data_IF_873556066232
#
_entry.id   IF_873556066232
#
_cell.length_a   1.000
_cell.length_b   1.000
_cell.length_c   1.000
_cell.angle_alpha   90.00
_cell.angle_beta   90.00
_cell.angle_gamma   90.00
#
_symmetry.space_group_name_H-M   'P 1'
#
loop_
_entity.id
_entity.type
_entity.pdbx_description
1 polymer ?
#
# COMPACT_ATOMS: atom_id res chain seq x y z
N UNK A 1 33.19 -28.86 21.59
CA UNK A 1 33.08 -29.73 20.46
C UNK A 1 34.40 -29.66 19.49
N UNK A 2 34.89 -30.54 18.28
CA UNK A 2 35.82 -30.67 17.67
C UNK A 2 35.02 -30.09 16.27
N UNK A 3 36.23 -29.62 15.66
CA UNK A 3 35.99 -28.59 14.35
C UNK A 3 35.20 -29.49 12.96
N UNK A 4 35.10 -31.12 13.38
CA UNK A 4 34.30 -31.67 12.67
C UNK A 4 32.47 -31.61 13.09
N UNK A 5 32.48 -31.32 14.30
CA UNK A 5 31.16 -31.63 14.80
C UNK A 5 30.46 -30.48 14.53
N UNK A 6 31.04 -29.32 14.82
CA UNK A 6 30.54 -27.69 14.17
C UNK A 6 30.00 -27.64 12.62
N UNK A 7 31.04 -28.02 11.95
CA UNK A 7 30.87 -28.27 10.36
C UNK A 7 29.46 -29.07 9.98
N UNK A 8 29.24 -30.21 10.89
CA UNK A 8 28.36 -31.43 11.07
C UNK A 8 27.02 -30.74 11.43
N UNK A 9 27.38 -29.68 12.75
CA UNK A 9 25.64 -28.84 12.89
C UNK A 9 25.44 -27.95 11.99
N UNK A 10 26.43 -26.95 11.78
CA UNK A 10 26.10 -25.78 10.54
C UNK A 10 25.41 -26.52 9.01
N UNK A 11 26.21 -28.28 8.56
CA UNK A 11 25.73 -28.57 7.26
C UNK A 11 24.01 -28.97 7.41
N UNK A 12 23.92 -29.76 8.95
CA UNK A 12 22.48 -30.08 9.32
C UNK A 12 21.51 -28.78 9.42
N UNK A 13 22.25 -27.66 10.27
CA UNK A 13 21.39 -26.51 9.58
C UNK A 13 20.84 -26.29 8.49
N UNK A 14 21.71 -25.94 7.89
CA UNK A 14 21.59 -25.53 6.42
C UNK A 14 20.60 -26.50 5.31
N UNK A 15 20.45 -27.38 5.90
CA UNK A 15 19.74 -29.00 5.31
C UNK A 15 18.53 -28.36 5.82
N UNK A 16 18.29 -28.14 7.13
CA UNK A 16 16.93 -27.62 7.54
C UNK A 16 16.47 -26.32 7.42
N UNK A 17 17.01 -25.22 6.50
CA UNK A 17 16.73 -24.15 6.30
C UNK A 17 16.33 -24.39 5.18
N UNK A 18 17.19 -25.23 4.38
CA UNK A 18 16.95 -25.35 3.07
C UNK A 18 15.58 -26.11 2.49
N UNK A 19 15.11 -27.32 3.93
CA UNK A 19 13.95 -27.65 3.61
C UNK A 19 12.26 -26.44 4.30
N UNK A 20 12.78 -25.48 5.05
CA UNK A 20 11.94 -24.23 5.74
C UNK A 20 11.77 -23.53 4.24
N UNK A 21 13.10 -22.92 3.07
CA UNK A 21 12.72 -22.73 2.02
C UNK A 21 11.59 -23.41 0.76
N UNK A 22 11.88 -24.96 0.76
CA UNK A 22 10.85 -25.66 0.07
C UNK A 22 9.77 -25.64 0.62
N UNK A 23 9.43 -25.83 2.08
CA UNK A 23 8.06 -26.01 2.82
C UNK A 23 7.11 -24.21 2.50
N UNK A 24 7.93 -23.21 2.41
CA UNK A 24 7.61 -21.94 2.02
C UNK A 24 7.24 -21.65 0.67
N UNK A 25 8.15 -22.47 -0.41
CA UNK A 25 7.66 -22.64 -1.40
C UNK A 25 6.18 -23.09 -1.84
N UNK A 26 5.78 -24.13 -1.29
CA UNK A 26 4.29 -24.84 -1.09
C UNK A 26 3.84 -24.24 -0.48
N UNK A 27 4.01 -23.27 0.35
CA UNK A 27 2.85 -22.48 1.06
C UNK A 27 2.66 -22.40 2.48
N UNK A 28 3.55 -23.68 3.11
CA UNK A 28 3.23 -24.40 3.99
C UNK A 28 4.23 -23.88 5.43
N UNK A 29 3.70 -22.62 5.66
CA UNK A 29 4.00 -21.30 6.13
C UNK A 29 4.36 -22.02 7.73
N UNK A 30 3.55 -22.48 8.60
CA UNK A 30 3.95 -23.06 10.17
C UNK A 30 4.73 -23.97 9.69
N UNK A 31 5.13 -24.99 9.15
CA UNK A 31 6.42 -26.47 8.85
C UNK A 31 7.32 -25.57 8.02
N UNK A 32 7.39 -24.41 7.17
CA UNK A 32 8.71 -23.39 7.05
C UNK A 32 8.78 -23.32 8.43
N UNK A 33 8.00 -22.92 9.18
CA UNK A 33 8.72 -21.91 10.47
C UNK A 33 9.65 -22.58 11.51
N UNK A 34 8.66 -23.89 11.39
CA UNK A 34 9.31 -24.99 12.07
C UNK A 34 10.71 -25.60 11.80
N UNK A 35 10.90 -25.78 11.01
CA UNK A 35 12.04 -26.15 10.15
C UNK A 35 13.27 -24.98 10.51
N UNK A 36 13.11 -23.49 10.10
CA UNK A 36 14.07 -22.73 10.24
C UNK A 36 14.02 -22.65 11.50
N UNK A 37 13.54 -22.89 12.85
CA UNK A 37 13.14 -22.56 14.38
C UNK A 37 14.48 -24.17 14.42
N UNK A 38 14.43 -24.85 13.91
CA UNK A 38 15.56 -25.93 13.90
C UNK A 38 16.93 -25.77 13.64
N UNK A 39 16.67 -25.60 12.21
CA UNK A 39 18.06 -24.75 11.82
C UNK A 39 18.50 -23.67 12.66
N UNK A 40 17.70 -22.72 13.32
CA UNK A 40 18.35 -21.39 14.19
C UNK A 40 19.21 -22.32 15.25
N UNK A 41 18.25 -23.38 16.10
CA UNK A 41 18.63 -23.96 16.87
C UNK A 41 19.79 -24.95 17.39
N UNK A 42 20.15 -25.17 16.12
CA UNK A 42 21.62 -26.03 15.37
C UNK A 42 22.47 -24.92 15.50
N UNK A 43 22.72 -23.96 14.86
CA UNK A 43 23.49 -22.69 14.65
C UNK A 43 23.62 -22.27 16.07
N UNK A 44 22.59 -22.40 16.73
CA UNK A 44 23.02 -21.27 18.19
C UNK A 44 23.78 -22.22 18.79
N UNK A 45 23.90 -23.66 18.64
CA UNK A 45 24.89 -24.60 18.94
C UNK A 45 26.04 -24.62 18.72
N UNK A 46 26.00 -24.31 17.15
CA UNK A 46 27.32 -23.98 16.83
C UNK A 46 28.09 -22.34 17.14
N UNK A 47 27.59 -21.64 17.36
CA UNK A 47 28.06 -20.49 18.06
C UNK A 47 28.09 -20.26 19.54
N UNK A 48 27.98 -21.12 20.36
CA UNK A 48 28.41 -21.32 21.59
C UNK A 48 29.67 -21.90 21.90
N UNK A 49 30.02 -22.61 20.78
CA UNK A 49 31.47 -22.70 20.12
C UNK A 49 32.36 -21.69 20.15
N UNK A 50 32.32 -21.10 18.53
CA UNK A 50 32.72 -20.41 18.21
C UNK A 50 32.81 -19.22 19.16
N UNK A 51 32.25 -19.01 19.99
CA UNK A 51 32.50 -17.76 20.80
C UNK A 51 33.26 -18.25 21.81
N UNK A 52 33.45 -19.03 22.58
CA UNK A 52 34.37 -19.94 23.23
C UNK A 52 35.79 -20.49 23.10
N UNK A 53 35.93 -20.74 21.69
CA UNK A 53 37.28 -20.90 20.92
C UNK A 53 37.53 -19.36 19.93
N UNK A 54 39.09 -19.77 19.76
CA UNK A 54 39.73 -19.44 19.06
C UNK A 54 39.40 -19.32 17.00
N UNK A 55 38.73 -19.44 17.14
CA UNK A 55 37.77 -19.64 15.31
C UNK A 55 38.90 -18.24 14.49
N UNK A 56 39.31 -18.96 13.34
CA UNK A 56 39.74 -17.71 12.47
C UNK A 56 38.99 -17.38 11.61
N UNK A 57 39.34 -16.14 11.25
CA UNK A 57 38.50 -15.50 10.13
C UNK A 57 38.99 -16.10 8.64
N UNK A 58 38.15 -16.38 7.67
CA UNK A 58 36.29 -16.00 7.21
C UNK A 58 35.55 -16.54 8.12
N UNK A 59 35.81 -18.18 8.86
CA UNK A 59 34.91 -19.32 9.46
C UNK A 59 34.25 -18.59 10.45
N UNK A 60 34.73 -17.79 11.26
CA UNK A 60 33.81 -17.57 12.26
C UNK A 60 32.60 -16.27 11.91
N UNK A 61 33.26 -15.66 10.67
CA UNK A 61 32.33 -14.41 10.38
C UNK A 61 31.10 -15.30 9.47
N UNK A 62 31.57 -15.97 8.90
CA UNK A 62 30.52 -16.98 8.09
C UNK A 62 29.34 -17.49 9.01
N UNK A 63 29.94 -18.59 9.82
CA UNK A 63 29.33 -18.98 11.38
C UNK A 63 27.96 -17.90 11.68
N UNK A 64 28.65 -16.97 12.54
CA UNK A 64 27.66 -15.92 12.86
C UNK A 64 26.96 -14.93 11.94
N UNK A 65 27.01 -14.86 10.83
CA UNK A 65 26.32 -14.38 10.21
C UNK A 65 25.36 -15.08 9.43
N UNK A 66 25.67 -16.40 9.53
CA UNK A 66 24.29 -17.62 9.04
C UNK A 66 23.73 -17.93 9.73
N UNK A 67 23.98 -17.63 11.61
CA UNK A 67 23.19 -17.94 12.63
C UNK A 67 21.90 -16.42 12.28
N UNK A 68 22.60 -15.16 12.57
CA UNK A 68 22.18 -14.26 12.57
C UNK A 68 21.01 -14.17 11.44
N UNK A 69 21.06 -14.62 9.86
CA UNK A 69 20.37 -14.62 8.66
C UNK A 69 19.00 -15.44 9.58
N UNK A 70 19.34 -16.77 9.76
CA UNK A 70 18.20 -17.46 10.14
C UNK A 70 17.75 -17.10 11.67
N UNK A 71 17.79 -15.88 12.49
CA UNK A 71 17.27 -15.20 13.55
C UNK A 71 16.57 -14.50 12.69
N UNK A 72 16.44 -13.49 11.85
CA UNK A 72 16.29 -12.50 10.95
C UNK A 72 15.19 -13.62 10.50
N UNK A 73 15.12 -14.79 10.23
CA UNK A 73 14.33 -15.98 9.85
C UNK A 73 12.80 -16.00 10.17
N UNK A 74 13.28 -16.14 11.66
CA UNK A 74 12.41 -16.62 12.36
C UNK A 74 11.23 -15.11 13.65
N UNK A 75 11.99 -14.51 13.35
CA UNK A 75 11.83 -12.88 13.70
C UNK A 75 12.26 -12.80 15.08
N UNK A 76 13.41 -13.28 15.57
CA UNK A 76 14.43 -13.00 16.57
C UNK A 76 15.69 -11.97 16.53
N UNK A 77 15.13 -10.91 16.02
CA UNK A 77 15.46 -9.41 16.50
C UNK A 77 17.09 -9.18 17.12
N UNK A 78 16.50 -9.29 18.10
CA UNK A 78 17.34 -9.58 19.31
C UNK A 78 18.88 -9.89 19.25
N UNK A 79 18.28 -11.42 18.72
CA UNK A 79 19.23 -12.32 18.69
C UNK A 79 20.26 -12.22 17.49
N UNK A 80 19.63 -11.62 16.44
CA UNK A 80 20.44 -11.56 15.09
C UNK A 80 21.41 -10.08 15.49
N UNK A 81 20.85 -8.97 16.04
CA UNK A 81 21.65 -7.71 16.28
C UNK A 81 22.74 -8.73 16.65
N UNK A 82 22.96 -8.94 18.10
CA UNK A 82 23.97 -9.81 18.87
C UNK A 82 24.96 -10.69 17.87
N UNK A 83 24.64 -11.62 17.02
CA UNK A 83 25.41 -12.32 16.07
C UNK A 83 25.95 -11.25 15.28
N UNK A 84 25.55 -10.66 14.64
CA UNK A 84 25.83 -9.28 13.47
C UNK A 84 26.84 -8.26 14.23
N UNK A 85 26.34 -8.06 14.59
CA UNK A 85 27.73 -6.79 16.01
C UNK A 85 28.32 -7.48 16.33
N UNK A 86 28.37 -9.46 16.72
CA UNK A 86 29.54 -10.22 17.11
C UNK A 86 30.35 -10.43 16.18
N UNK A 87 30.06 -10.91 14.89
CA UNK A 87 30.88 -11.25 13.95
C UNK A 87 31.55 -9.59 13.49
N UNK A 88 31.20 -8.54 13.49
CA UNK A 88 31.63 -7.10 12.85
C UNK A 88 32.54 -6.86 14.09
N UNK A 89 32.87 -7.12 15.21
CA UNK A 89 33.70 -6.47 15.98
C UNK A 89 34.91 -7.56 15.96
N UNK A 90 34.75 -8.68 15.19
CA UNK A 90 36.24 -9.86 14.59
C UNK A 90 37.05 -8.64 14.34
N UNK A 91 37.37 -9.88 12.97
CA UNK A 91 38.32 -9.36 11.89
C UNK A 91 37.81 -9.60 10.64
N UNK A 92 36.26 -9.20 9.94
CA UNK A 92 35.74 -9.86 9.29
C UNK A 92 36.61 -9.14 7.74
N UNK A 93 36.46 -10.55 6.64
CA UNK A 93 37.11 -9.81 5.40
C UNK A 93 36.29 -8.23 4.99
N UNK A 94 36.42 -7.61 4.43
CA UNK A 94 35.79 -6.54 3.72
C UNK A 94 34.10 -6.80 3.11
N UNK A 95 34.50 -7.40 2.60
CA UNK A 95 33.04 -7.92 1.50
C UNK A 95 32.31 -8.67 2.54
N UNK A 96 32.52 -9.40 3.47
CA UNK A 96 31.52 -10.04 4.71
C UNK A 96 31.43 -9.00 6.00
N UNK A 97 31.92 -8.11 5.91
CA UNK A 97 31.88 -6.62 7.14
C UNK A 97 30.51 -5.76 6.21
N UNK A 98 30.95 -5.34 4.79
CA UNK A 98 29.76 -5.06 4.11
C UNK A 98 28.86 -5.58 4.40
N UNK A 99 28.98 -6.92 4.19
CA UNK A 99 27.12 -7.78 4.04
C UNK A 99 26.51 -7.72 5.50
N UNK A 100 27.42 -7.73 6.73
CA UNK A 100 27.19 -7.57 7.68
C UNK A 100 26.48 -6.46 8.43
N UNK A 101 27.05 -5.22 7.52
CA UNK A 101 26.32 -3.95 7.60
C UNK A 101 25.42 -3.96 7.25
N UNK A 102 24.98 -4.43 5.88
CA UNK A 102 23.72 -4.35 5.12
C UNK A 102 22.70 -5.25 6.09
N UNK A 103 22.85 -6.33 6.93
CA UNK A 103 22.15 -6.98 7.43
C UNK A 103 21.71 -6.23 8.99
N UNK A 104 22.40 -5.65 9.32
CA UNK A 104 22.21 -4.52 10.57
C UNK A 104 21.41 -3.61 10.01
N UNK A 105 21.20 -2.71 8.82
CA UNK A 105 20.51 -2.03 8.11
C UNK A 105 18.87 -2.59 8.58
N UNK A 106 18.92 -3.19 7.91
CA UNK A 106 17.60 -4.38 8.57
C UNK A 106 17.28 -4.84 9.51
N UNK A 107 18.01 -5.33 10.44
CA UNK A 107 17.99 -5.59 11.51
C UNK A 107 17.49 -4.37 12.36
N UNK A 108 18.08 -3.14 12.05
CA UNK A 108 17.48 -2.07 12.84
C UNK A 108 16.15 -1.11 12.57
N UNK A 109 15.96 -1.75 10.77
CA UNK A 109 14.90 -1.26 10.36
C UNK A 109 13.35 -2.16 10.66
N UNK A 110 13.29 -3.59 10.56
CA UNK A 110 12.55 -4.29 11.72
C UNK A 110 12.09 -3.71 13.27
N UNK A 111 13.44 -3.67 13.99
CA UNK A 111 13.15 -3.45 15.60
C UNK A 111 12.78 -2.26 15.35
N UNK A 112 12.52 -1.00 14.23
CA UNK A 112 11.97 -0.36 14.21
C UNK A 112 10.25 -0.16 13.79
N UNK A 113 9.90 -1.10 13.23
CA UNK A 113 8.68 -1.64 12.48
C UNK A 113 8.17 -2.37 14.04
N UNK A 114 8.63 -3.12 14.60
CA UNK A 114 8.13 -4.13 16.17
C UNK A 114 7.87 -2.48 17.44
N UNK A 115 8.64 -2.04 17.37
CA UNK A 115 8.66 -0.62 18.48
C UNK A 115 7.44 0.02 18.11
N UNK A 116 6.52 0.44 17.11
CA UNK A 116 5.61 0.96 16.23
C UNK A 116 4.30 -0.28 16.54
N UNK A 117 4.64 -1.38 16.54
CA UNK A 117 3.44 -2.18 16.32
C UNK A 117 3.30 -2.83 14.99
N UNK A 118 4.29 -2.91 14.34
CA UNK A 118 4.03 -2.87 12.78
C UNK A 118 4.96 -4.17 12.73
N UNK A 119 4.81 -5.01 11.33
CA UNK A 119 5.66 -5.98 11.05
C UNK A 119 5.27 -5.84 9.23
N UNK A 120 6.39 -6.37 8.61
CA UNK A 120 5.82 -6.13 6.73
C UNK A 120 5.08 -7.36 6.24
N UNK A 121 4.42 -7.29 5.57
CA UNK A 121 3.62 -8.33 5.13
C UNK A 121 4.72 -8.93 3.66
N UNK A 122 4.24 -10.34 3.77
CA UNK A 122 5.79 -10.69 2.09
C UNK A 122 4.96 -10.56 0.84
N UNK A 123 3.61 -9.97 0.59
CA UNK A 123 2.74 -9.67 -0.31
C UNK A 123 3.29 -8.02 -0.76
N UNK A 124 3.91 -8.42 -2.00
CA UNK A 124 4.43 -6.99 -2.35
C UNK A 124 2.94 -6.67 -3.75
N UNK A 125 3.05 -5.62 -3.95
CA UNK A 125 2.54 -4.98 -4.48
C UNK A 125 3.40 -3.90 -5.58
N UNK A 126 3.21 -4.23 -6.86
CA UNK A 126 3.98 -3.25 -8.04
C UNK A 126 3.40 -2.54 -8.18
N UNK A 127 3.25 -1.32 -8.38
CA UNK A 127 2.97 -0.09 -9.10
C UNK A 127 3.40 0.21 -9.79
N UNK A 128 3.34 0.52 -11.20
CA UNK A 128 3.91 0.70 -12.46
C UNK A 128 3.03 2.13 -12.98
N UNK A 129 3.46 2.96 -13.25
CA UNK A 129 3.64 4.58 -14.23
C UNK A 129 4.70 4.48 -15.41
N UNK A 130 3.80 5.10 -16.38
CA UNK A 130 3.87 5.18 -17.89
C UNK A 130 3.81 6.22 -18.55
N UNK A 131 4.69 6.85 -19.49
CA UNK A 131 3.90 8.22 -20.55
C UNK A 131 5.18 8.77 -20.52
N UNK A 132 4.62 10.61 -21.26
CA UNK A 132 5.98 10.88 -21.90
C UNK A 132 6.75 11.51 -20.68
N UNK A 133 6.22 11.63 -19.26
CA UNK A 133 6.91 12.45 -18.07
C UNK A 133 7.76 11.44 -18.02
N UNK A 134 7.49 10.12 -17.87
CA UNK A 134 8.24 9.27 -17.91
C UNK A 134 9.51 8.57 -18.37
N UNK A 135 11.01 8.05 -17.88
CA UNK A 135 11.99 7.81 -18.64
C UNK A 135 12.23 6.55 -17.58
N UNK A 136 13.67 6.11 -17.72
CA UNK A 136 14.00 5.09 -17.25
C UNK A 136 14.15 5.25 -15.57
N UNK A 137 13.57 4.64 -15.16
CA UNK A 137 13.17 4.77 -13.65
C UNK A 137 12.90 6.43 -13.06
N UNK A 138 12.37 7.07 -13.77
CA UNK A 138 12.28 8.64 -13.45
C UNK A 138 11.42 8.93 -14.35
N UNK A 139 10.67 10.13 -13.55
CA UNK A 139 9.18 10.80 -13.82
C UNK A 139 9.02 11.92 -12.36
N UNK A 140 8.00 12.69 -12.85
CA UNK A 140 7.76 13.92 -11.94
C UNK A 140 7.35 13.25 -10.83
N UNK A 141 8.22 13.71 -9.54
CA UNK A 141 7.56 13.68 -7.95
C UNK A 141 6.06 13.51 -7.73
N UNK A 142 5.99 14.77 -8.25
CA UNK A 142 3.91 14.99 -7.92
C UNK A 142 3.46 14.30 -8.37
N UNK A 143 3.65 13.61 -9.42
CA UNK A 143 2.94 12.63 -10.30
C UNK A 143 3.01 11.23 -9.72
N UNK A 144 4.22 10.82 -9.09
CA UNK A 144 4.36 9.69 -8.31
C UNK A 144 3.60 9.76 -6.67
N UNK A 145 3.90 10.69 -6.49
CA UNK A 145 3.47 10.41 -5.15
C UNK A 145 2.01 10.58 -4.53
N UNK A 146 1.19 11.25 -6.03
CA UNK A 146 -0.22 11.59 -5.57
C UNK A 146 -0.84 10.36 -6.30
N UNK A 147 -0.38 9.58 -7.19
CA UNK A 147 -0.74 8.20 -6.99
C UNK A 147 -0.44 7.72 -5.96
N UNK A 148 0.54 7.32 -5.33
CA UNK A 148 0.98 6.37 -4.51
C UNK A 148 -0.25 6.82 -3.06
N UNK A 149 -0.43 8.00 -3.20
CA UNK A 149 -1.22 8.52 -1.79
C UNK A 149 -2.67 8.02 -2.42
N UNK A 150 -2.97 8.48 -3.68
CA UNK A 150 -4.34 7.87 -3.77
C UNK A 150 -4.83 6.16 -3.89
N UNK A 151 -3.63 5.81 -4.00
CA UNK A 151 -3.92 3.98 -3.84
C UNK A 151 -3.72 3.88 -2.51
N UNK A 152 -3.27 4.86 -1.95
CA UNK A 152 -3.07 4.29 -0.35
C UNK A 152 -4.75 4.80 0.66
N UNK A 153 -5.17 5.65 -0.17
CA UNK A 153 -6.38 5.87 0.02
C UNK A 153 -7.42 5.15 -0.22
N UNK A 154 -7.37 4.82 -1.34
CA UNK A 154 -8.40 3.70 -1.90
C UNK A 154 -8.11 2.11 -1.29
N UNK A 155 -7.05 1.63 -0.83
CA UNK A 155 -6.58 0.76 0.02
C UNK A 155 -7.13 0.95 1.30
N UNK A 156 -6.99 2.17 1.93
CA UNK A 156 -7.72 2.29 3.43
C UNK A 156 -9.15 2.05 3.32
N UNK A 157 -9.73 2.44 2.75
CA UNK A 157 -11.13 3.02 2.20
C UNK A 157 -11.45 1.35 2.03
N UNK A 158 -11.06 0.47 1.35
CA UNK A 158 -11.51 -0.80 0.81
C UNK A 158 -11.33 -1.62 2.02
N UNK A 159 -10.31 -1.30 3.26
CA UNK A 159 -9.96 -1.97 4.37
C UNK A 159 -11.46 -1.71 5.40
N UNK A 160 -11.49 -0.38 5.23
CA UNK A 160 -12.96 -0.29 6.13
C UNK A 160 -13.75 -0.61 5.86
N UNK A 161 -14.35 -0.96 4.27
CA UNK A 161 -15.10 -1.33 4.17
C UNK A 161 -15.48 -3.24 4.11
N UNK A 162 -14.36 -3.72 4.21
CA UNK A 162 -14.15 -4.88 4.30
C UNK A 162 -13.98 -6.03 5.86
N UNK A 163 -13.53 -4.40 6.83
CA UNK A 163 -13.80 -4.67 7.87
C UNK A 163 -15.25 -4.51 8.54
N UNK A 164 -16.29 -3.88 7.92
CA UNK A 164 -17.50 -3.45 8.30
C UNK A 164 -17.98 -2.22 8.76
N UNK A 165 -17.10 -1.65 8.36
CA UNK A 165 -16.69 -0.12 9.15
C UNK A 165 -17.87 0.83 8.26
N UNK A 166 -18.83 1.50 8.88
CA UNK A 166 -19.63 2.79 7.98
C UNK A 166 -18.48 3.19 7.35
N UNK A 167 -18.85 3.98 5.96
CA UNK A 167 -18.31 5.28 5.30
C UNK A 167 -17.74 6.32 6.20
N UNK A 168 -16.36 6.55 6.68
CA UNK A 168 -16.24 7.67 7.45
C UNK A 168 -16.08 9.31 6.74
N UNK A 169 -17.33 10.00 6.71
CA UNK A 169 -17.37 11.44 6.20
C UNK A 169 -16.13 12.37 6.62
N UNK A 170 -15.59 12.25 7.94
CA UNK A 170 -14.38 13.25 8.69
C UNK A 170 -13.66 12.26 9.75
N UNK A 171 -12.51 12.93 10.29
CA UNK A 171 -11.65 12.49 10.85
C UNK A 171 -10.47 11.07 10.68
N UNK A 172 -9.28 11.05 10.96
CA UNK A 172 -8.93 9.84 10.35
C UNK A 172 -9.61 8.13 10.43
N UNK A 173 -8.68 7.54 9.79
CA UNK A 173 -9.42 5.66 9.73
C UNK A 173 -8.31 5.55 11.10
N UNK A 174 -9.21 4.26 11.49
CA UNK A 174 -8.52 3.87 12.82
C UNK A 174 -7.20 3.47 12.82
N UNK A 175 -6.70 3.56 14.39
CA UNK A 175 -4.65 3.21 13.97
C UNK A 175 -4.67 2.53 12.98
N UNK A 176 -5.09 0.77 13.65
CA UNK A 176 -5.18 -0.07 13.37
C UNK A 176 -4.97 -0.40 11.61
N UNK A 177 -6.01 0.36 10.65
CA UNK A 177 -6.26 0.28 9.88
C UNK A 177 -5.32 1.28 8.90
N UNK A 178 -4.83 2.27 9.09
CA UNK A 178 -3.99 3.38 8.89
C UNK A 178 -2.76 2.69 8.70
N UNK A 179 -2.26 1.91 10.12
CA UNK A 179 -1.21 0.94 10.03
C UNK A 179 -1.01 -0.01 9.38
N UNK A 180 -1.73 -0.80 9.00
CA UNK A 180 -1.70 -1.61 8.09
C UNK A 180 -1.57 -1.14 6.12
N UNK A 181 -2.34 -0.32 6.22
CA UNK A 181 -2.51 0.47 4.58
C UNK A 181 -1.48 1.36 4.61
N UNK A 182 -0.44 1.41 5.16
CA UNK A 182 0.42 2.44 5.38
C UNK A 182 1.49 1.89 4.30
N UNK A 183 2.09 2.21 3.23
CA UNK A 183 3.17 1.50 1.94
C UNK A 183 4.21 1.89 2.89
N UNK A 184 5.21 1.08 2.42
CA UNK A 184 6.83 0.83 2.48
C UNK A 184 7.27 1.25 0.99
N UNK A 185 7.86 1.67 0.36
CA UNK A 185 8.21 1.93 -1.05
C UNK A 185 9.67 1.50 -1.43
N UNK A 186 9.94 0.88 -1.90
CA UNK A 186 11.58 0.31 -2.34
C UNK A 186 11.52 0.36 -3.77
N UNK A 187 12.88 0.46 -4.74
CA UNK A 187 13.53 0.28 -5.79
C UNK A 187 12.67 1.05 -6.69
N UNK A 188 13.79 1.79 -7.88
CA UNK A 188 13.05 2.05 -9.06
C UNK A 188 13.82 1.53 -10.49
N UNK A 189 13.33 0.86 -10.95
CA UNK A 189 13.34 -0.69 -11.73
C UNK A 189 13.24 0.25 -13.56
N UNK A 190 14.23 -0.06 -14.20
CA UNK A 190 14.24 0.75 -15.76
C UNK A 190 13.73 0.35 -16.16
N UNK A 191 12.93 1.10 -17.41
CA UNK A 191 12.28 1.09 -18.22
C UNK A 191 11.07 1.55 -18.25
N UNK A 192 10.45 1.97 -16.71
CA UNK A 192 9.42 2.28 -16.27
C UNK A 192 9.31 2.88 -14.88
N UNK A 193 8.66 4.15 -14.41
CA UNK A 193 8.48 4.24 -12.59
C UNK A 193 7.58 2.90 -12.10
N UNK A 194 8.65 1.91 -12.21
CA UNK A 194 7.86 1.17 -11.21
C UNK A 194 7.99 0.92 -9.70
N UNK A 195 7.49 1.20 -8.57
CA UNK A 195 7.77 1.04 -6.78
C UNK A 195 7.21 -0.33 -6.42
N UNK A 196 7.74 -0.65 -5.73
CA UNK A 196 7.91 -1.90 -4.91
C UNK A 196 6.70 -1.22 -3.59
N UNK A 197 5.37 -1.15 -3.58
CA UNK A 197 4.67 -1.24 -2.04
C UNK A 197 4.95 -2.68 -0.90
N UNK A 198 5.42 -2.06 0.22
CA UNK A 198 4.80 -3.52 1.22
C UNK A 198 3.90 -3.10 2.49
N UNK A 199 3.50 -3.56 2.25
CA UNK A 199 2.14 -3.24 3.29
C UNK A 199 2.34 -3.79 4.93
N UNK A 200 2.17 -2.67 5.69
CA UNK A 200 2.40 -3.31 7.42
C UNK A 200 1.16 -4.21 7.66
N UNK A 201 1.69 -4.99 8.73
CA UNK A 201 0.72 -5.77 9.56
C UNK A 201 0.75 -5.35 11.17
N UNK A 202 -0.40 -4.83 11.50
CA UNK A 202 -0.08 -4.66 12.93
C UNK A 202 -0.39 -5.69 13.88
N UNK A 203 0.40 -5.22 14.70
CA UNK A 203 0.32 -6.51 15.66
C UNK A 203 0.43 -6.02 17.16
N UNK A 204 -0.27 -6.99 17.95
CA UNK A 204 -0.40 -7.30 19.48
C UNK A 204 -1.58 -6.46 19.89
N UNK A 205 -1.89 -4.74 20.28
CA UNK A 205 -2.83 -4.63 20.48
C UNK A 205 -3.80 -3.63 19.27
N UNK A 206 -3.08 -3.62 18.36
CA UNK A 206 -3.42 -3.22 17.25
C UNK A 206 -4.13 -4.22 15.73
N UNK A 207 -3.54 -5.26 16.09
CA UNK A 207 -4.05 -6.78 15.27
C UNK A 207 -5.08 -6.49 14.95
N UNK A 208 -5.73 -6.99 14.02
CA UNK A 208 -6.99 -6.91 12.90
C UNK A 208 -7.52 -8.16 13.20
N UNK A 209 -8.84 -8.35 14.25
CA UNK A 209 -9.15 -9.94 14.12
C UNK A 209 -9.36 -10.19 12.53
N UNK A 210 -8.97 -11.52 13.05
CA UNK A 210 -9.29 -12.46 12.26
C UNK A 210 -8.78 -12.73 10.59
N UNK A 211 -8.15 -12.64 9.89
CA UNK A 211 -6.76 -12.28 8.97
C UNK A 211 -5.53 -11.91 8.97
N UNK A 212 -4.42 -12.92 8.73
CA UNK A 212 -3.34 -12.33 8.84
C UNK A 212 -2.80 -12.24 7.32
N UNK A 213 -2.96 -12.35 6.18
CA UNK A 213 -3.23 -11.72 5.05
C UNK A 213 -4.23 -10.33 4.45
N UNK A 214 -4.90 -10.19 5.84
CA UNK A 214 -6.15 -8.61 4.58
C UNK A 214 -5.45 -7.76 3.68
N UNK A 215 -4.44 -7.67 3.61
CA UNK A 215 -4.06 -6.70 2.71
C UNK A 215 -3.73 -7.30 1.43
N UNK A 216 -3.85 -8.85 1.35
CA UNK A 216 -4.16 -9.71 -0.10
C UNK A 216 -5.03 -9.60 -0.36
N UNK A 217 -6.16 -9.85 0.48
CA UNK A 217 -7.51 -9.48 0.11
C UNK A 217 -7.76 -8.28 -0.26
N UNK A 218 -7.68 -7.12 0.30
CA UNK A 218 -7.83 -5.63 0.14
C UNK A 218 -7.26 -5.55 -1.40
N UNK A 219 -5.92 -6.29 -1.53
CA UNK A 219 -5.57 -5.61 -2.83
C UNK A 219 -6.25 -6.58 -3.84
N UNK A 220 -6.78 -7.59 -4.03
CA UNK A 220 -7.47 -8.45 -5.03
C UNK A 220 -8.86 -7.79 -5.41
N UNK A 221 -9.49 -7.24 -3.88
CA UNK A 221 -10.53 -6.45 -3.79
C UNK A 221 -10.82 -4.72 -5.07
N UNK A 222 -9.16 -4.55 -4.48
CA UNK A 222 -8.99 -3.10 -5.15
C UNK A 222 -8.78 -3.55 -6.91
N UNK A 223 -8.05 -4.18 -7.15
CA UNK A 223 -7.89 -4.48 -8.64
C UNK A 223 -8.60 -5.24 -9.63
N UNK A 224 -9.72 -6.68 -8.71
CA UNK A 224 -10.80 -6.78 -8.90
C UNK A 224 -11.83 -5.66 -9.94
N UNK A 225 -12.02 -4.68 -8.93
CA UNK A 225 -13.18 -3.32 -9.23
C UNK A 225 -12.38 -1.94 -10.14
N UNK A 226 -11.24 -2.31 -10.10
CA UNK A 226 -10.65 -1.51 -11.40
C UNK A 226 -10.69 -1.99 -12.82
N UNK A 227 -10.64 -3.39 -12.46
CA UNK A 227 -10.50 -3.92 -13.73
C UNK A 227 -12.37 -3.70 -13.94
N UNK A 228 -13.39 -3.68 -13.17
CA UNK A 228 -14.77 -3.97 -13.57
C UNK A 228 -14.90 -2.06 -14.20
N UNK A 229 -14.33 -1.02 -13.63
CA UNK A 229 -14.56 0.18 -14.18
C UNK A 229 -13.87 0.20 -15.31
N UNK A 230 -12.79 -0.38 -15.87
CA UNK A 230 -11.93 -0.30 -17.14
C UNK A 230 -12.61 -0.98 -17.79
N UNK A 231 -13.14 -2.03 -17.62
CA UNK A 231 -14.09 -2.80 -18.67
C UNK A 231 -15.91 -2.12 -18.94
N UNK A 232 -15.73 -1.19 -18.25
CA UNK A 232 -16.94 -0.25 -18.09
C UNK A 232 -18.76 -1.40 -17.75
N UNK A 233 -17.80 -2.17 -16.72
CA UNK A 233 -19.30 -2.87 -15.81
C UNK A 233 -19.63 -2.87 -14.73
N UNK A 234 -20.16 -1.18 -14.91
CA UNK A 234 -20.81 -1.13 -13.57
C UNK A 234 -21.58 -1.68 -12.52
N UNK A 235 -22.42 -2.68 -13.52
CA UNK A 235 -23.35 -3.59 -12.50
C UNK A 235 -22.72 -4.22 -12.13
N UNK A 236 -21.26 -4.69 -12.42
CA UNK A 236 -20.90 -5.75 -11.64
C UNK A 236 -19.98 -5.01 -10.04
N UNK A 237 -19.52 -3.35 -10.95
CA UNK A 237 -19.05 -3.03 -9.65
C UNK A 237 -19.91 -2.57 -8.31
N UNK A 238 -21.29 -2.32 -8.49
CA UNK A 238 -22.36 -2.12 -7.87
C UNK A 238 -22.19 -3.61 -7.26
N UNK A 239 -22.50 -4.26 -7.74
CA UNK A 239 -22.51 -5.80 -6.99
C UNK A 239 -21.61 -6.05 -5.85
N UNK A 240 -20.17 -5.93 -6.49
CA UNK A 240 -18.80 -5.90 -5.53
C UNK A 240 -18.93 -4.82 -4.28
N UNK A 241 -19.52 -3.69 -4.75
CA UNK A 241 -19.41 -2.70 -3.62
C UNK A 241 -20.75 -1.74 -3.64
N UNK A 242 -21.65 -2.82 -2.58
CA UNK A 242 -23.27 -2.18 -2.56
C UNK A 242 -23.29 -0.95 -1.98
N UNK A 243 -22.49 -0.67 -1.11
CA UNK A 243 -22.47 0.41 -0.13
C UNK A 243 -22.01 1.70 -0.84
N UNK A 244 -22.90 2.86 -1.55
CA UNK A 244 -22.62 3.72 -2.49
C UNK A 244 -21.74 4.81 -2.01
N UNK A 245 -21.70 4.84 -0.53
CA UNK A 245 -20.58 5.99 -0.29
C UNK A 245 -19.11 5.62 -0.68
N UNK A 246 -19.11 4.31 -0.45
CA UNK A 246 -17.98 3.35 -0.67
C UNK A 246 -17.90 3.13 -2.22
N UNK A 247 -18.44 3.12 -2.99
CA UNK A 247 -18.43 2.78 -4.56
C UNK A 247 -18.59 4.34 -4.65
N UNK A 248 -19.19 5.88 -4.82
CA UNK A 248 -18.66 6.93 -4.90
C UNK A 248 -16.79 6.95 -4.11
N UNK A 249 -16.28 6.50 -3.94
CA UNK A 249 -15.28 7.13 -3.29
C UNK A 249 -14.32 6.46 -4.17
N UNK A 250 -14.53 4.96 -4.22
CA UNK A 250 -13.65 4.32 -4.80
C UNK A 250 -13.81 4.54 -6.31
N UNK A 251 -15.00 5.24 -6.85
CA UNK A 251 -14.97 5.37 -8.49
C UNK A 251 -14.07 6.38 -8.86
N UNK A 252 -13.55 7.64 -7.28
CA UNK A 252 -13.46 8.97 -7.80
C UNK A 252 -11.97 8.88 -7.55
N UNK A 253 -11.88 7.80 -6.39
CA UNK A 253 -10.27 7.76 -6.54
C UNK A 253 -9.50 7.14 -7.17
N UNK A 254 -10.22 6.06 -8.28
CA UNK A 254 -10.23 5.47 -9.49
C UNK A 254 -9.85 6.03 -10.65
N UNK A 255 -10.65 7.15 -10.36
CA UNK A 255 -10.32 8.51 -11.49
C UNK A 255 -8.95 9.48 -11.45
N UNK A 256 -8.67 9.55 -10.18
CA UNK A 256 -7.90 9.97 -9.48
C UNK A 256 -6.52 8.72 -10.10
N UNK A 257 -6.08 8.11 -9.57
CA UNK A 257 -5.65 6.81 -10.23
C UNK A 257 -4.92 6.66 -11.91
N UNK A 258 -6.12 7.49 -12.92
CA UNK A 258 -6.28 6.99 -14.07
C UNK A 258 -5.08 8.23 -15.11
N UNK A 259 -4.62 7.42 -15.98
CA UNK A 259 -3.66 8.27 -16.69
C UNK A 259 -4.41 9.55 -17.07
N UNK A 260 -3.92 10.70 -17.55
CA UNK A 260 -4.13 12.11 -17.91
C UNK A 260 -4.64 11.61 -19.49
N UNK A 261 -3.46 10.70 -20.05
CA UNK A 261 -3.66 10.59 -21.48
C UNK A 261 -2.76 11.38 -22.16
N UNK A 262 -1.65 12.39 -21.46
CA UNK A 262 -0.51 12.85 -21.58
C UNK A 262 0.90 12.29 -21.36
N UNK A 263 1.04 13.04 -20.40
CA UNK A 263 2.14 12.59 -19.02
C UNK A 263 2.19 11.47 -18.60
N UNK A 264 1.09 10.98 -18.27
CA UNK A 264 0.98 9.47 -17.92
C UNK A 264 -0.08 8.93 -18.86
N UNK A 265 0.55 7.76 -19.58
CA UNK A 265 -0.77 6.84 -20.46
C UNK A 265 -1.12 5.72 -19.81
N UNK A 266 -0.05 5.36 -18.59
CA UNK A 266 -0.42 4.11 -18.17
C UNK A 266 -0.62 3.94 -16.68
N UNK A 267 -1.04 3.77 -15.69
CA UNK A 267 -1.28 2.94 -14.03
C UNK A 267 -1.34 1.93 -14.36
N UNK A 268 -0.45 0.57 -13.86
CA UNK A 268 -0.77 -0.27 -13.39
C UNK A 268 -0.26 -1.01 -12.13
N UNK A 269 -0.68 -2.26 -11.62
CA UNK A 269 -0.91 -2.91 -10.08
C UNK A 269 -0.39 -3.87 -10.84
N UNK A 270 0.98 -4.37 -10.29
CA UNK A 270 1.25 -5.89 -10.37
C UNK A 270 1.47 -6.67 -9.14
N UNK A 271 0.57 -7.61 -8.86
CA UNK A 271 0.51 -8.71 -7.42
C UNK A 271 1.18 -9.87 -7.57
N UNK A 272 1.84 -10.64 -6.88
CA UNK A 272 2.58 -11.59 -7.41
C UNK A 272 1.76 -12.54 -6.20
N UNK A 273 1.01 -13.37 -6.69
CA UNK A 273 0.48 -14.34 -6.32
C UNK A 273 0.63 -16.07 -7.16
N UNK A 274 1.12 -16.54 -6.11
CA UNK A 274 1.94 -17.63 -7.04
C UNK A 274 2.93 -18.20 -7.81
N UNK A 275 3.83 -16.72 -7.84
CA UNK A 275 4.58 -16.56 -9.27
C UNK A 275 4.39 -16.38 -10.36
N UNK A 276 2.58 -16.48 -10.37
CA UNK A 276 2.18 -15.82 -11.33
C UNK A 276 1.65 -14.17 -11.30
N UNK A 277 2.36 -13.37 -11.71
CA UNK A 277 2.18 -11.79 -12.09
C UNK A 277 0.85 -11.84 -13.00
N UNK A 278 -0.42 -11.40 -11.97
CA UNK A 278 -1.53 -10.67 -11.87
C UNK A 278 -1.30 -9.24 -12.34
N UNK A 279 -1.74 -9.22 -13.20
CA UNK A 279 -1.34 -7.76 -14.05
C UNK A 279 -2.77 -6.55 -13.94
N UNK A 280 -3.07 -5.79 -13.58
CA UNK A 280 -4.30 -5.18 -13.96
C UNK A 280 -3.65 -3.69 -14.27
N UNK A 281 -3.98 -3.31 -15.29
CA UNK A 281 -3.60 -2.05 -16.37
C UNK A 281 -5.10 -1.29 -15.99
N UNK A 282 -4.51 -0.03 -15.82
CA UNK A 282 -6.03 0.99 -15.90
C UNK A 282 -5.26 1.84 -17.18
N UNK A 283 -5.81 2.01 -18.22
CA UNK A 283 -5.54 2.35 -19.61
C UNK A 283 -6.63 3.57 -19.84
N UNK A 284 -8.28 3.35 -19.06
CA UNK A 284 -9.12 4.66 -18.86
C UNK A 284 -8.40 5.93 -18.74
N UNK A 285 -8.40 7.13 -19.61
CA UNK A 285 -8.39 8.18 -19.30
C UNK A 285 -8.96 9.05 -18.24
N UNK A 286 -8.89 9.91 -17.17
CA UNK A 286 -9.54 10.68 -16.33
C UNK A 286 -11.26 10.98 -17.14
N UNK A 287 -11.12 10.70 -18.10
CA UNK A 287 -11.98 11.69 -18.73
C UNK A 287 -13.23 10.36 -18.85
N UNK A 288 -12.87 9.48 -19.36
CA UNK A 288 -13.76 8.16 -19.73
C UNK A 288 -14.48 7.82 -17.98
N UNK A 289 -13.66 8.04 -17.50
CA UNK A 289 -14.06 7.41 -15.91
C UNK A 289 -14.94 8.66 -15.28
N UNK A 290 -15.01 9.48 -15.44
CA UNK A 290 -15.53 10.63 -15.43
C UNK A 290 -17.06 10.72 -16.31
N UNK A 291 -17.10 10.10 -17.40
CA UNK A 291 -18.62 9.54 -18.29
C UNK A 291 -19.04 8.69 -17.79
N UNK A 292 -18.33 7.91 -17.06
CA UNK A 292 -19.43 6.65 -16.58
C UNK A 292 -19.95 6.77 -15.25
N UNK A 293 -19.40 7.80 -14.40
CA UNK A 293 -19.75 8.44 -13.06
C UNK A 293 -20.38 9.25 -13.64
N UNK A 294 -20.89 9.92 -14.58
CA UNK A 294 -22.31 10.72 -14.83
C UNK A 294 -23.13 10.23 -15.44
N UNK A 295 -23.10 9.07 -15.91
CA UNK A 295 -24.07 7.95 -16.49
C UNK A 295 -24.51 6.98 -15.07
N UNK A 296 -24.04 6.70 -14.12
CA UNK A 296 -24.50 5.91 -13.32
C UNK A 296 -25.65 6.47 -12.53
N UNK A 297 -26.45 6.11 -12.83
CA UNK A 297 -28.11 6.48 -11.94
C UNK A 297 -28.36 6.55 -10.44
N UNK A 298 -27.47 5.55 -10.21
CA UNK A 298 -27.22 5.69 -8.49
C UNK A 298 -26.48 6.49 -8.21
N UNK A 299 -25.39 7.30 -8.85
CA UNK A 299 -24.48 8.75 -8.67
C UNK A 299 -25.91 9.09 -8.67
N UNK A 300 -26.40 9.60 -9.01
CA UNK A 300 -27.89 10.88 -9.05
C UNK A 300 -29.04 10.25 -7.62
N UNK A 301 -29.27 9.33 -7.84
CA UNK A 301 -30.09 8.94 -6.72
C UNK A 301 -30.23 8.94 -5.04
N UNK A 302 -27.94 8.59 -4.70
CA UNK A 302 -27.78 8.73 -3.61
C UNK A 302 -27.31 9.93 -2.91
N UNK A 303 -27.14 11.28 -3.73
CA UNK A 303 -27.24 12.49 -3.60
C UNK A 303 -28.64 13.08 -3.17
N UNK A 304 -29.37 11.98 -2.99
CA UNK A 304 -30.57 12.73 -2.89
C UNK A 304 -31.89 11.77 -2.31
N UNK A 305 -31.93 11.53 -0.71
CA UNK A 305 -32.81 11.08 0.26
C UNK A 305 -33.03 12.08 1.55
N UNK A 306 -33.32 12.83 0.71
CA UNK A 306 -34.48 13.54 1.34
C UNK A 306 -35.76 13.53 0.67
N UNK A 307 -36.94 12.98 1.59
CA UNK A 307 -38.20 12.52 0.90
C UNK A 307 -38.88 13.79 0.85
N UNK A 308 -39.33 14.96 -0.70
CA UNK A 308 -40.05 15.61 -1.00
C UNK A 308 -39.89 15.05 -2.65
N UNK A 309 -41.08 14.66 -2.93
CA UNK A 309 -41.37 15.42 -4.11
C UNK A 309 -41.63 16.90 -4.73
N UNK A 310 -40.81 16.50 -6.05
CA UNK A 310 -41.07 18.09 -6.78
C UNK A 310 -40.09 19.39 -6.55
N UNK A 311 -39.67 19.31 -7.18
CA UNK A 311 -39.04 20.67 -7.60
C UNK A 311 -37.57 20.69 -8.36
N UNK A 312 -37.59 21.23 -9.88
CA UNK A 312 -36.70 21.14 -10.20
C UNK A 312 -34.86 21.36 -9.72
N UNK A 313 -34.56 20.10 -9.86
CA UNK A 313 -32.84 20.72 -9.13
C UNK A 313 -32.30 20.23 -10.70
N UNK A 314 -31.29 21.55 -11.14
CA UNK A 314 -30.53 21.56 -11.87
C UNK A 314 -29.45 21.44 -12.13
N UNK A 315 -28.65 20.87 -13.25
CA UNK A 315 -27.03 20.59 -13.03
C UNK A 315 -25.88 21.58 -13.50
N UNK A 316 -25.35 22.51 -13.11
CA UNK A 316 -25.06 23.23 -13.57
C UNK A 316 -22.88 22.87 -13.86
N UNK A 317 -22.58 23.83 -14.39
CA UNK A 317 -21.00 23.66 -14.50
C UNK A 317 -20.30 25.06 -14.16
N UNK A 318 -19.50 25.02 -13.11
CA UNK A 318 -18.99 26.32 -13.13
C UNK A 318 -16.99 26.00 -12.62
N UNK A 319 -16.64 27.22 -13.43
CA UNK A 319 -14.50 27.02 -13.50
C UNK A 319 -14.78 28.21 -12.52
N UNK A 320 -13.79 28.43 -11.69
CA UNK A 320 -13.26 28.97 -10.79
C UNK A 320 -12.01 28.25 -9.68
N UNK A 321 -11.59 29.02 -9.36
CA UNK A 321 -10.20 28.73 -8.42
C UNK A 321 -10.78 28.13 -6.92
N UNK A 322 -9.63 27.15 -6.52
CA UNK A 322 -10.61 26.20 -5.47
C UNK A 322 -10.13 26.99 -3.90
N UNK A 323 -10.24 28.02 -3.22
CA UNK A 323 -9.92 29.23 -2.25
C UNK A 323 -9.85 28.51 -1.14
N UNK A 324 -10.88 27.68 -0.77
CA UNK A 324 -11.25 26.97 0.59
C UNK A 324 -11.63 25.55 0.34
N UNK A 325 -11.42 24.31 1.50
CA UNK A 325 -11.98 23.32 1.64
C UNK A 325 -11.83 23.30 3.18
N UNK A 326 -13.07 23.31 3.95
CA UNK A 326 -13.04 23.03 5.45
C UNK A 326 -14.22 21.65 5.72
N UNK A 327 -12.58 21.24 6.56
CA UNK A 327 -13.35 19.87 7.02
C UNK A 327 -14.75 20.17 8.54
N UNK A 328 -14.94 21.47 8.46
CA UNK A 328 -15.69 21.59 10.03
C UNK A 328 -16.82 21.73 9.02
N UNK A 329 -17.09 22.46 8.19
CA UNK A 329 -18.39 22.51 7.63
C UNK A 329 -18.74 21.69 5.72
N UNK A 330 -18.33 20.61 5.60
CA UNK A 330 -18.42 19.86 4.03
C UNK A 330 -18.62 20.66 3.48
N UNK A 331 -17.91 21.86 2.68
CA UNK A 331 -18.18 22.42 2.04
C UNK A 331 -16.28 23.11 1.67
N UNK A 332 -16.87 23.77 -0.14
CA UNK A 332 -15.52 23.76 -0.68
C UNK A 332 -16.18 25.70 -0.59
N UNK A 333 -15.06 26.48 -1.17
CA UNK A 333 -15.41 27.63 -1.54
C UNK A 333 -14.41 27.77 -3.01
N UNK A 334 -15.10 27.82 -3.86
CA UNK A 334 -15.21 28.62 -5.35
C UNK A 334 -14.95 29.92 -5.79
N UNK A 335 -13.48 30.36 -6.15
CA UNK A 335 -13.30 31.98 -6.69
C UNK A 335 -14.10 31.69 -8.36
N UNK A 336 -14.65 32.75 -8.59
CA UNK A 336 -15.09 32.62 -10.22
C UNK A 336 -15.22 34.20 -10.54
N UNK A 337 -14.68 34.39 -12.03
CA UNK A 337 -14.76 35.78 -12.53
C UNK A 337 -15.91 36.19 -12.29
N UNK A 338 -17.03 36.00 -12.18
CA UNK A 338 -18.76 36.52 -11.58
C UNK A 338 -18.33 36.69 -10.17
N UNK A 339 -18.27 35.70 -9.36
CA UNK A 339 -18.61 35.12 -8.10
C UNK A 339 -17.29 35.20 -6.93
N UNK A 340 -16.80 36.09 -6.21
CA UNK A 340 -15.64 35.57 -5.52
C UNK A 340 -15.81 34.75 -4.40
N UNK A 341 -17.15 34.21 -3.87
CA UNK A 341 -17.36 32.93 -2.84
C UNK A 341 -18.47 32.58 -3.32
N UNK A 342 -18.38 31.32 -4.36
CA UNK A 342 -19.48 30.63 -4.01
C UNK A 342 -19.39 29.29 -3.20
N UNK A 343 -20.18 29.11 -1.87
CA UNK A 343 -19.80 28.09 -1.47
C UNK A 343 -20.78 26.68 -1.88
N UNK A 344 -19.96 25.47 -2.06
CA UNK A 344 -20.09 24.42 -2.56
C UNK A 344 -20.22 23.65 -1.49
N UNK A 345 -21.24 22.86 -1.17
CA UNK A 345 -21.25 21.51 -0.52
C UNK A 345 -20.82 20.14 -1.16
N UNK A 346 -20.03 19.54 -0.26
CA UNK A 346 -19.48 18.16 -0.70
C UNK A 346 -20.36 17.11 0.05
N UNK A 347 -20.01 16.36 -1.60
CA UNK A 347 -21.02 14.88 -1.18
C UNK A 347 -20.23 14.17 -0.72
N UNK A 348 -20.91 12.65 0.19
CA UNK A 348 -20.57 11.84 0.47
C UNK A 348 -19.33 10.89 -0.51
N UNK A 349 -18.00 10.43 -0.09
CA UNK A 349 -17.23 10.07 -0.97
C UNK A 349 -16.16 10.82 -1.91
N UNK A 350 -16.71 12.60 -1.99
CA UNK A 350 -15.37 13.19 -2.68
C UNK A 350 -14.66 13.46 -2.07
N UNK A 351 -14.60 13.60 -0.53
CA UNK A 351 -14.06 14.49 0.50
C UNK A 351 -12.59 14.33 0.70
N UNK A 352 -12.21 13.38 0.23
CA UNK A 352 -10.71 12.46 0.12
C UNK A 352 -9.65 13.21 -1.37
N UNK A 353 -10.89 13.82 -2.08
CA UNK A 353 -10.09 14.63 -3.60
C UNK A 353 -10.26 15.68 -3.31
N UNK A 354 -10.93 16.47 -3.12
CA UNK A 354 -11.30 18.14 -3.11
C UNK A 354 -10.49 18.17 -2.46
N UNK A 355 -9.26 18.00 -1.54
CA UNK A 355 -8.17 18.67 -0.89
C UNK A 355 -6.88 18.73 -1.93
N UNK A 356 -7.00 18.04 -2.97
CA UNK A 356 -5.82 17.72 -4.13
C UNK A 356 -6.04 19.10 -4.44
N UNK A 357 -6.96 19.66 -5.08
CA UNK A 357 -6.89 20.83 -5.88
C UNK A 357 -6.94 22.19 -5.12
N UNK A 358 -6.88 22.68 -4.03
CA UNK A 358 -6.75 23.81 -3.44
C UNK A 358 -5.75 24.42 -3.92
N UNK A 359 -5.94 25.37 -3.82
CA UNK A 359 -5.47 26.97 -5.56
C UNK A 359 -5.24 26.33 -6.83
N UNK A 360 -5.71 25.68 -6.87
CA UNK A 360 -6.09 25.23 -8.47
C UNK A 360 -7.42 25.93 -9.03
N UNK A 361 -6.84 26.29 -10.17
CA UNK A 361 -8.28 26.10 -11.21
C UNK A 361 -9.20 24.66 -11.35
N UNK A 362 -10.36 24.87 -11.44
CA UNK A 362 -11.19 23.45 -11.10
C UNK A 362 -12.56 24.08 -12.34
N UNK A 363 -12.90 23.01 -13.01
CA UNK A 363 -13.82 22.96 -13.49
C UNK A 363 -15.16 22.08 -12.40
N UNK A 364 -15.99 22.22 -11.91
CA UNK A 364 -17.03 21.66 -11.03
C UNK A 364 -18.63 21.36 -11.79
N UNK A 365 -18.85 20.05 -11.42
CA UNK A 365 -20.52 19.77 -11.93
C UNK A 365 -21.50 20.06 -10.69
N UNK A 366 -22.00 20.38 -10.61
CA UNK A 366 -22.77 21.01 -9.24
C UNK A 366 -24.18 20.61 -9.27
N UNK A 367 -25.00 19.72 -8.62
CA UNK A 367 -26.37 20.18 -8.03
C UNK A 367 -26.84 21.24 -7.74
N UNK A 368 -27.74 22.16 -8.23
CA UNK A 368 -28.26 23.23 -8.03
C UNK A 368 -29.88 22.55 -7.11
N UNK A 369 -29.66 22.38 -5.86
CA UNK A 369 -30.95 22.21 -4.98
C UNK A 369 -31.46 23.73 -4.47
N UNK A 370 -32.45 24.31 -4.56
CA UNK A 370 -33.73 25.71 -4.36
C UNK A 370 -32.40 26.42 -2.84
N UNK A 371 -31.72 25.94 -2.13
CA UNK A 371 -31.15 26.35 -1.07
C UNK A 371 -29.66 25.39 -0.59
N UNK A 372 -28.83 24.73 -1.65
CA UNK A 372 -27.56 23.71 -1.72
C UNK A 372 -27.13 23.76 -3.03
N UNK A 373 -25.81 24.41 -3.53
CA UNK A 373 -25.02 23.73 -4.21
C UNK A 373 -24.25 22.29 -3.73
N UNK A 374 -24.63 20.96 -4.70
CA UNK A 374 -24.09 19.89 -4.08
C UNK A 374 -22.45 19.81 -5.27
N UNK A 375 -21.71 19.27 -4.51
CA UNK A 375 -20.80 19.15 -5.65
C UNK A 375 -21.14 17.26 -6.15
N UNK A 376 -20.78 17.40 -7.92
CA UNK A 376 -20.89 15.78 -8.18
C UNK A 376 -19.36 15.66 -8.77
N UNK A 377 -18.98 16.41 -9.20
CA UNK A 377 -17.69 16.04 -9.87
C UNK A 377 -16.76 17.35 -9.55
N UNK A 378 -15.71 17.14 -9.71
CA UNK A 378 -13.88 18.09 -9.99
C UNK A 378 -12.90 17.82 -10.41
N UNK A 379 -12.75 18.43 -11.43
CA UNK A 379 -11.67 18.15 -12.78
C UNK A 379 -10.88 19.35 -12.79
N UNK A 380 -9.49 19.54 -12.67
CA UNK A 380 -8.70 20.41 -12.74
C UNK A 380 -8.55 21.12 -14.61
N UNK A 381 -8.34 22.20 -14.26
CA UNK A 381 -8.42 22.54 -15.79
C UNK A 381 -6.79 22.45 -16.54
#
# INVERSE_FOLDING_TARGET
MNDSDIRILHNDAMDYAQKGDIEKLNKNFELAMSHYREAYRLERQVIQEVLTAEYGEPARTILLKSAGALALTIAEEREAEKMLCCALSGNPPDALADELRDMLEDVNFKRHLDLRGLSLQSSEVQLTMAGNSFAFGMGPAPEIMERIHNFTLLSTRTLERIVGNPFRKKGKAKKEISMATQPYVSGLRAGSVTFTCHFGHPTGEYEIPGDFNIMERVIEDVTKNISSINAGDMKQLRDNIPDADYRMNFLTLTKELAPDGDNVTLFGITTMNDRIPKIVALNQTRKAISEHIDEDESYNDHLGKGETSDKESSIIIVTGILRFANDYDDNIQLETDEVKKMKIYISNGLSDIVRNYFSTEVRVKLRNNKNKKELISIDPI
#
